data_IF_601204696084
#
_entry.id   IF_601204696084
#
_cell.length_a   1.000
_cell.length_b   1.000
_cell.length_c   1.000
_cell.angle_alpha   90.00
_cell.angle_beta   90.00
_cell.angle_gamma   90.00
#
_symmetry.space_group_name_H-M   'P 1'
#
loop_
_entity.id
_entity.type
_entity.pdbx_description
1 polymer ?
#
# COMPACT_ATOMS: atom_id res chain seq x y z
N UNK A 1 -6.78 -10.13 -28.19
CA UNK A 1 -6.11 -10.35 -27.18
C UNK A 1 -7.66 -10.90 -25.89
N UNK A 2 -6.79 -11.81 -25.35
CA UNK A 2 -7.48 -12.26 -24.16
C UNK A 2 -7.96 -10.94 -22.98
N UNK A 3 -9.01 -11.26 -22.84
CA UNK A 3 -9.38 -10.55 -21.86
C UNK A 3 -9.00 -10.86 -20.14
N UNK A 4 -8.20 -11.91 -19.97
CA UNK A 4 -7.77 -12.58 -19.36
C UNK A 4 -9.01 -13.43 -18.28
N UNK A 5 -8.86 -13.93 -17.16
CA UNK A 5 -9.78 -14.52 -16.23
C UNK A 5 -8.90 -14.50 -14.89
N UNK A 6 -10.21 -14.30 -13.85
CA UNK A 6 -10.04 -14.77 -12.35
C UNK A 6 -10.90 -15.94 -12.39
N UNK A 7 -9.72 -16.80 -11.50
CA UNK A 7 -10.16 -18.34 -10.81
C UNK A 7 -9.78 -18.46 -9.16
N UNK A 8 -10.72 -19.17 -8.18
CA UNK A 8 -10.53 -18.99 -7.13
C UNK A 8 -8.55 -19.65 -6.51
N UNK A 9 -8.27 -19.29 -5.77
CA UNK A 9 -7.06 -19.19 -5.23
C UNK A 9 -6.83 -19.62 -3.50
N UNK A 10 -8.07 -19.79 -2.82
CA UNK A 10 -7.64 -20.81 -1.76
C UNK A 10 -8.71 -20.05 -0.91
N UNK A 11 -8.23 -20.08 0.46
CA UNK A 11 -8.42 -19.05 1.46
C UNK A 11 -7.34 -19.09 2.29
N UNK A 12 -7.20 -17.40 3.12
CA UNK A 12 -6.28 -17.33 4.24
C UNK A 12 -6.63 -18.25 5.30
N UNK A 13 -5.62 -18.21 5.89
CA UNK A 13 -6.09 -18.96 7.34
C UNK A 13 -7.18 -17.94 8.10
N UNK A 14 -6.78 -17.09 8.35
CA UNK A 14 -7.75 -15.70 9.19
C UNK A 14 -7.93 -14.47 8.05
N UNK A 15 -9.45 -13.88 8.30
CA UNK A 15 -9.80 -12.99 7.99
C UNK A 15 -8.80 -11.77 7.84
N UNK A 16 -8.63 -10.75 7.33
CA UNK A 16 -7.90 -9.62 7.70
C UNK A 16 -8.16 -8.41 6.79
N UNK A 17 -7.97 -7.37 7.27
CA UNK A 17 -7.92 -5.90 6.64
C UNK A 17 -6.59 -5.46 5.94
N UNK A 18 -6.04 -4.69 5.08
CA UNK A 18 -4.79 -4.60 5.20
C UNK A 18 -4.69 -2.76 4.69
N UNK A 19 -5.84 -2.30 5.58
CA UNK A 19 -5.68 -0.78 5.65
C UNK A 19 -4.67 -0.04 5.65
N UNK A 20 -4.04 1.01 4.65
CA UNK A 20 -2.40 1.60 5.20
C UNK A 20 -1.22 0.61 5.22
N UNK A 21 -1.25 -0.77 4.44
CA UNK A 21 -0.59 -1.19 3.94
C UNK A 21 0.06 -1.12 2.98
N UNK A 22 0.92 0.24 2.61
CA UNK A 22 1.52 -0.37 1.22
C UNK A 22 2.10 -1.16 0.02
N UNK A 23 2.32 -1.80 0.94
CA UNK A 23 2.68 -3.69 -0.08
C UNK A 23 2.05 -5.06 1.52
N UNK A 24 0.95 -5.30 1.14
CA UNK A 24 0.75 -6.09 2.09
C UNK A 24 0.72 -7.38 1.63
N UNK A 25 1.34 -7.60 0.29
CA UNK A 25 1.84 -8.82 0.20
C UNK A 25 3.16 -8.67 -0.70
N UNK A 26 3.79 -10.25 -0.12
CA UNK A 26 5.36 -9.74 -0.69
C UNK A 26 5.79 -10.87 -1.27
N UNK A 27 5.86 -11.17 -2.55
CA UNK A 27 6.66 -12.20 -3.17
C UNK A 27 7.93 -12.69 -2.93
N UNK A 28 8.01 -13.65 -2.19
CA UNK A 28 9.36 -14.16 -1.96
C UNK A 28 10.34 -14.65 -3.23
N UNK A 29 11.74 -14.88 -2.80
CA UNK A 29 12.40 -15.51 -3.64
C UNK A 29 12.11 -16.57 -4.59
N UNK A 30 11.82 -17.42 -3.60
CA UNK A 30 11.40 -19.03 -3.74
C UNK A 30 9.70 -19.07 -4.81
N UNK A 31 9.39 -17.69 -5.06
CA UNK A 31 8.03 -17.53 -5.78
C UNK A 31 6.82 -17.73 -4.78
N UNK A 32 6.32 -17.87 -4.15
CA UNK A 32 5.72 -17.97 -2.52
C UNK A 32 5.40 -16.58 -2.69
N UNK A 33 4.13 -16.42 -1.47
CA UNK A 33 3.85 -15.08 -1.29
C UNK A 33 3.70 -14.98 0.21
N UNK A 34 3.88 -13.78 0.94
CA UNK A 34 3.67 -13.63 2.09
C UNK A 34 2.74 -12.35 2.33
N UNK A 35 2.07 -12.98 3.69
CA UNK A 35 0.86 -11.64 4.05
C UNK A 35 1.58 -12.27 5.63
N UNK A 36 1.53 -10.79 6.43
CA UNK A 36 1.39 -10.71 7.70
C UNK A 36 1.25 -9.65 8.17
N UNK A 37 0.58 -9.75 9.60
CA UNK A 37 -0.36 -8.56 9.90
C UNK A 37 -1.68 -8.27 9.71
N UNK A 38 -2.14 -6.90 9.91
CA UNK A 38 -3.21 -6.31 9.29
C UNK A 38 -3.93 -6.39 10.38
N UNK A 39 -5.47 -6.41 10.26
CA UNK A 39 -6.67 -5.41 11.11
C UNK A 39 -7.96 -6.94 11.37
N UNK A 40 -8.15 -6.89 12.64
CA UNK A 40 -9.53 -8.02 12.36
C UNK A 40 -10.79 -6.77 11.86
N UNK A 41 -12.18 -7.66 12.16
CA UNK A 41 -13.16 -6.48 11.82
C UNK A 41 -13.29 -5.67 12.70
N UNK A 42 -13.24 -5.72 14.04
CA UNK A 42 -12.79 -4.32 15.08
C UNK A 42 -11.28 -3.50 14.49
N UNK A 43 -10.88 -3.51 13.66
CA UNK A 43 -9.61 -2.82 13.07
C UNK A 43 -8.25 -3.33 14.16
N UNK A 44 -8.54 -4.31 14.72
CA UNK A 44 -7.48 -4.66 16.10
C UNK A 44 -6.92 -5.03 14.84
N UNK A 45 -5.05 -4.45 15.52
CA UNK A 45 -3.87 -5.40 14.93
C UNK A 45 -3.34 -6.74 15.10
N UNK A 46 -3.24 -7.56 14.14
CA UNK A 46 -3.10 -9.23 14.25
C UNK A 46 -1.59 -9.54 13.96
N UNK A 47 -1.50 -10.50 14.15
CA UNK A 47 0.36 -11.04 14.31
C UNK A 47 0.22 -12.30 13.37
N UNK A 48 -0.26 -12.71 12.70
CA UNK A 48 -0.92 -13.67 11.98
C UNK A 48 0.12 -13.43 10.57
N UNK A 49 0.87 -14.74 10.38
CA UNK A 49 1.36 -14.92 8.91
C UNK A 49 0.96 -15.80 8.01
N UNK A 50 0.71 -15.39 7.14
CA UNK A 50 0.13 -16.72 5.72
C UNK A 50 1.44 -16.92 4.93
N UNK A 51 1.78 -18.09 4.16
CA UNK A 51 2.04 -18.11 3.37
C UNK A 51 1.56 -18.76 1.52
N UNK A 52 1.47 -18.26 0.72
CA UNK A 52 0.50 -19.04 -0.26
C UNK A 52 1.73 -19.85 -1.23
N UNK A 53 1.56 -20.67 -2.01
CA UNK A 53 2.24 -21.67 -2.64
C UNK A 53 1.51 -21.40 -3.83
N UNK A 54 2.15 -20.76 -4.94
CA UNK A 54 1.58 -20.94 -6.80
C UNK A 54 1.59 -22.27 -7.06
N UNK A 55 2.17 -22.76 -6.58
CA UNK A 55 2.49 -24.82 -7.33
C UNK A 55 1.09 -25.11 -6.73
N UNK A 56 0.31 -25.56 -5.27
CA UNK A 56 -0.36 -26.03 -4.37
C UNK A 56 -1.56 -24.86 -4.76
N UNK A 57 -1.46 -23.84 -5.27
CA UNK A 57 -2.77 -23.45 -5.27
C UNK A 57 -3.22 -22.71 -3.68
N UNK A 58 -2.37 -23.00 -2.48
CA UNK A 58 -2.63 -23.03 -1.29
C UNK A 58 -2.43 -21.85 -0.36
N UNK A 59 -2.90 -21.76 0.81
CA UNK A 59 -2.27 -20.73 1.68
C UNK A 59 -1.98 -21.77 2.92
N UNK A 60 -1.04 -21.50 3.58
CA UNK A 60 -0.54 -22.30 5.14
C UNK A 60 -0.21 -20.97 6.13
N UNK A 61 -0.52 -21.36 7.00
CA UNK A 61 0.16 -20.71 8.21
C UNK A 61 1.68 -20.70 8.78
N UNK A 62 2.19 -19.68 9.04
CA UNK A 62 3.52 -19.59 9.14
C UNK A 62 4.10 -18.99 10.59
N UNK A 63 5.02 -18.73 10.62
CA UNK A 63 5.11 -17.97 12.07
C UNK A 63 4.47 -16.77 12.12
N UNK A 64 4.15 -16.52 13.02
CA UNK A 64 3.29 -15.42 13.82
C UNK A 64 4.24 -14.17 13.81
N UNK A 65 3.72 -12.88 13.82
CA UNK A 65 4.98 -11.67 14.27
C UNK A 65 5.11 -11.59 15.60
N UNK A 66 6.01 -11.20 16.18
CA UNK A 66 6.67 -11.24 18.00
C UNK A 66 5.67 -9.86 18.21
N UNK A 67 5.52 -9.06 17.51
CA UNK A 67 4.01 -7.83 17.99
C UNK A 67 3.14 -7.45 16.88
N UNK A 68 1.89 -7.91 17.04
CA UNK A 68 1.03 -7.73 16.16
C UNK A 68 0.86 -6.25 16.08
N UNK A 69 0.45 -6.42 14.61
CA UNK A 69 0.81 -4.61 13.47
C UNK A 69 -0.27 -5.07 12.36
N UNK A 70 -0.67 -3.58 12.25
CA UNK A 70 -1.43 -2.87 10.96
C UNK A 70 -0.73 -1.63 10.46
N UNK A 71 -0.99 -1.30 9.52
CA UNK A 71 -0.73 0.10 9.17
C UNK A 71 0.64 -0.01 8.98
N UNK A 72 1.17 -1.18 8.84
CA UNK A 72 2.89 -0.93 8.32
C UNK A 72 3.42 -1.67 6.97
N UNK A 73 4.37 -1.28 6.89
CA UNK A 73 5.31 -1.64 5.79
C UNK A 73 6.10 -2.42 5.82
N UNK A 74 5.86 -3.38 4.27
CA UNK A 74 6.66 -4.80 4.11
C UNK A 74 7.49 -4.78 2.92
N UNK A 75 8.37 -4.82 3.09
CA UNK A 75 10.05 -5.01 2.27
C UNK A 75 10.31 -5.72 2.21
N UNK A 76 10.74 -6.24 0.93
CA UNK A 76 11.75 -7.82 0.25
C UNK A 76 12.73 -7.48 0.39
N UNK A 77 14.37 -7.85 1.23
CA UNK A 77 15.33 -7.15 0.81
C UNK A 77 16.20 -8.16 -0.12
N UNK A 78 17.64 -7.33 -0.24
CA UNK A 78 17.98 -8.29 -1.27
C UNK A 78 18.25 -9.33 -1.32
N UNK A 79 18.71 -9.78 0.13
CA UNK A 79 19.09 -10.98 0.68
C UNK A 79 18.28 -12.16 0.60
N UNK A 80 17.08 -11.53 0.34
CA UNK A 80 15.62 -12.75 0.54
C UNK A 80 14.79 -12.70 1.96
N UNK A 81 15.34 -11.87 2.96
CA UNK A 81 14.68 -11.87 3.86
C UNK A 81 13.50 -10.68 3.62
N UNK A 82 12.75 -10.59 4.89
CA UNK A 82 11.48 -9.90 4.50
C UNK A 82 11.12 -8.55 6.05
N UNK A 83 11.47 -7.37 5.65
CA UNK A 83 11.07 -6.28 6.78
C UNK A 83 10.41 -5.98 6.93
N UNK A 84 9.58 -5.84 7.72
CA UNK A 84 8.54 -5.47 8.16
C UNK A 84 8.68 -3.88 9.31
N UNK A 85 7.85 -3.19 8.80
CA UNK A 85 8.42 -1.76 10.42
C UNK A 85 7.04 -0.92 10.42
N UNK A 86 7.54 -1.10 11.86
CA UNK A 86 5.94 -0.06 12.09
C UNK A 86 4.74 -0.49 12.47
N UNK A 87 4.29 0.00 12.23
CA UNK A 87 2.60 0.03 11.96
C UNK A 87 1.64 0.39 13.37
N UNK A 88 0.80 -0.13 13.66
CA UNK A 88 0.04 0.63 14.74
C UNK A 88 -0.40 -0.88 15.63
N UNK A 89 0.46 -0.80 16.78
CA UNK A 89 -0.07 -2.37 17.97
C UNK A 89 -1.26 -2.08 18.25
N UNK A 90 -1.07 -3.45 19.37
CA UNK A 90 -2.37 -3.63 20.71
C UNK A 90 -2.21 -2.03 21.26
N UNK A 91 -3.24 -1.46 21.95
CA UNK A 91 -3.40 -0.35 23.08
C UNK A 91 -4.63 -0.66 23.64
N UNK A 92 -4.67 -0.50 25.03
CA UNK A 92 -5.49 -0.71 25.74
C UNK A 92 -6.27 0.86 25.68
N UNK A 93 -7.32 0.47 24.75
CA UNK A 93 -8.14 1.69 24.74
C UNK A 93 -7.62 2.35 23.59
N UNK A 94 -8.78 3.68 22.54
CA UNK A 94 -8.67 3.98 21.77
C UNK A 94 -7.47 5.40 22.39
N UNK A 95 -6.14 5.63 22.03
CA UNK A 95 -5.64 5.40 20.48
C UNK A 95 -5.10 4.73 19.74
N UNK A 96 -4.71 4.80 18.55
CA UNK A 96 -3.80 3.95 17.73
C UNK A 96 -2.23 4.34 18.23
N UNK A 97 -1.65 2.80 18.53
CA UNK A 97 -0.18 2.96 19.19
C UNK A 97 0.61 2.69 18.00
N UNK A 98 1.36 3.81 17.18
CA UNK A 98 2.40 3.41 16.47
C UNK A 98 3.60 2.56 17.12
N UNK A 99 3.93 2.26 16.09
CA UNK A 99 5.35 1.16 16.75
C UNK A 99 6.49 1.22 16.25
N UNK A 100 7.41 1.72 16.91
CA UNK A 100 9.16 1.96 16.49
C UNK A 100 9.76 0.57 15.86
N UNK A 101 9.03 -0.54 16.46
CA UNK A 101 9.32 -1.60 15.99
C UNK A 101 9.64 -2.09 14.68
N UNK A 102 10.83 -3.00 14.70
CA UNK A 102 10.73 -3.56 13.17
C UNK A 102 10.84 -4.96 13.17
N UNK A 103 10.80 -5.77 12.54
CA UNK A 103 10.56 -8.00 12.15
C UNK A 103 11.36 -8.33 11.10
N UNK A 104 12.13 -8.90 11.18
CA UNK A 104 12.87 -9.75 10.06
C UNK A 104 12.64 -11.19 10.19
N UNK A 105 11.71 -11.70 8.53
CA UNK A 105 11.50 -12.64 8.18
C UNK A 105 12.27 -13.74 7.49
N UNK A 106 13.01 -14.53 7.78
CA UNK A 106 13.77 -15.70 7.36
C UNK A 106 13.42 -16.85 6.27
N UNK A 107 12.80 -16.64 5.23
CA UNK A 107 12.30 -17.81 4.85
C UNK A 107 12.54 -18.97 4.50
N UNK A 108 13.99 -19.01 4.87
CA UNK A 108 14.82 -20.22 4.99
C UNK A 108 14.14 -21.10 6.58
N UNK A 109 14.25 -20.10 7.19
CA UNK A 109 14.60 -20.38 8.86
C UNK A 109 12.60 -20.63 8.80
N UNK A 110 11.92 -19.96 8.51
CA UNK A 110 10.54 -19.80 8.18
C UNK A 110 10.19 -18.99 9.86
N UNK A 111 11.00 -18.04 10.14
CA UNK A 111 10.75 -17.49 11.73
C UNK A 111 11.07 -16.19 11.64
N UNK A 112 10.43 -15.53 12.19
CA UNK A 112 10.66 -13.72 12.87
C UNK A 112 11.75 -13.59 13.60
N UNK A 113 12.53 -12.72 13.38
CA UNK A 113 13.54 -12.36 14.60
C UNK A 113 13.08 -10.32 14.61
N UNK A 114 13.73 -10.23 15.80
CA UNK A 114 14.22 -8.45 16.01
C UNK A 114 14.79 -8.06 14.25
N UNK A 115 14.26 -7.24 14.19
CA UNK A 115 14.39 -6.00 12.76
C UNK A 115 15.26 -4.45 13.50
N UNK A 116 15.31 -4.65 14.80
CA UNK A 116 15.80 -3.27 15.75
C UNK A 116 14.50 -2.27 16.16
N UNK A 117 14.68 -1.04 16.17
CA UNK A 117 13.64 0.36 16.37
C UNK A 117 14.21 1.19 15.77
N UNK A 118 13.35 1.65 15.37
CA UNK A 118 13.46 3.17 14.42
C UNK A 118 13.52 4.57 15.52
N UNK A 119 14.34 5.55 15.02
CA UNK A 119 14.13 6.30 16.20
C UNK A 119 13.04 6.75 16.38
N UNK A 120 11.76 7.01 15.84
CA UNK A 120 10.23 7.15 15.93
C UNK A 120 9.49 6.43 15.19
N UNK A 121 8.43 5.96 15.80
CA UNK A 121 7.36 5.43 16.09
C UNK A 121 6.57 6.04 14.94
N UNK A 122 5.88 5.00 14.14
CA UNK A 122 4.97 5.22 12.83
C UNK A 122 4.07 4.17 12.29
N UNK A 123 3.07 4.90 11.53
CA UNK A 123 2.47 4.03 11.35
C UNK A 123 1.31 4.60 9.88
N UNK A 124 1.38 4.12 8.62
CA UNK A 124 0.90 4.40 7.52
C UNK A 124 2.08 5.44 6.66
N UNK A 125 3.15 4.81 7.23
CA UNK A 125 4.81 5.16 6.34
C UNK A 125 4.33 4.70 4.99
N UNK A 126 5.58 4.95 3.91
CA UNK A 126 6.35 4.34 2.60
C UNK A 126 7.23 3.60 3.67
N UNK A 127 7.71 2.33 3.21
CA UNK A 127 9.29 1.81 3.35
C UNK A 127 9.39 1.35 1.28
N UNK A 128 10.68 1.64 1.27
CA UNK A 128 11.14 1.05 -0.06
C UNK A 128 12.60 0.71 -0.43
N UNK A 129 12.65 -0.17 -0.84
CA UNK A 129 14.36 -0.58 -0.88
C UNK A 129 14.76 -0.10 -1.49
N UNK A 130 16.11 0.60 -1.38
CA UNK A 130 17.33 1.78 -2.30
C UNK A 130 18.17 0.56 -3.25
N UNK A 131 18.83 0.38 -4.05
CA UNK A 131 19.80 0.56 -4.68
C UNK A 131 20.92 -0.53 -4.13
N UNK A 132 21.40 0.42 -3.16
CA UNK A 132 22.58 -0.15 -1.48
C UNK A 132 22.03 -1.69 -1.45
N UNK A 133 20.72 -1.65 -1.35
CA UNK A 133 20.03 -3.11 -0.45
C UNK A 133 19.86 -2.30 1.11
N UNK A 134 19.83 -1.25 1.43
CA UNK A 134 19.54 -0.66 2.26
C UNK A 134 17.89 -0.41 1.98
N UNK A 135 16.74 0.08 3.66
CA UNK A 135 15.31 0.35 3.38
C UNK A 135 15.31 1.92 3.58
N UNK A 136 14.93 2.75 2.70
CA UNK A 136 14.31 4.04 3.23
C UNK A 136 13.17 3.82 3.79
N UNK A 137 12.69 4.54 4.71
CA UNK A 137 11.34 4.69 6.05
C UNK A 137 11.56 6.00 5.66
N UNK A 138 10.01 6.24 5.36
CA UNK A 138 9.23 7.80 4.92
C UNK A 138 8.15 8.26 5.36
N UNK A 139 7.93 9.38 6.74
CA UNK A 139 6.60 9.54 6.70
C UNK A 139 5.84 9.00 7.84
N UNK A 140 4.89 8.84 7.70
CA UNK A 140 3.19 7.95 8.49
C UNK A 140 3.30 9.08 8.94
N UNK A 141 2.39 8.57 10.48
CA UNK A 141 1.62 9.28 12.00
C UNK A 141 1.58 8.95 12.71
N UNK A 142 2.57 9.28 13.99
CA UNK A 142 2.74 9.09 15.03
C UNK A 142 1.62 9.64 15.99
N UNK A 143 1.88 9.03 17.58
CA UNK A 143 0.37 9.65 18.25
C UNK A 143 1.66 9.34 19.43
N UNK A 144 1.18 10.76 20.83
CA UNK A 144 1.51 10.48 22.37
C UNK A 144 0.18 10.47 22.68
N UNK A 145 -0.79 10.70 22.54
CA UNK A 145 -2.14 10.64 23.14
C UNK A 145 -3.22 10.57 21.74
N UNK A 146 -4.67 10.63 22.29
CA UNK A 146 -5.48 10.82 21.28
C UNK A 146 -5.78 11.87 20.54
N UNK A 147 -5.28 12.96 21.01
CA UNK A 147 -5.29 14.36 20.75
C UNK A 147 -3.61 14.77 19.96
N UNK A 148 -2.89 13.76 19.53
CA UNK A 148 -1.99 14.25 19.51
C UNK A 148 -1.35 13.52 18.12
N UNK A 149 -1.65 12.88 17.31
CA UNK A 149 -1.74 12.60 16.09
C UNK A 149 -1.41 13.27 15.06
N UNK A 150 -0.20 13.36 14.95
CA UNK A 150 0.29 14.31 13.63
C UNK A 150 1.03 13.57 12.16
N UNK A 151 1.35 14.16 11.05
CA UNK A 151 1.95 13.52 10.42
C UNK A 151 3.32 13.82 10.57
N UNK A 152 4.50 12.99 9.98
CA UNK A 152 5.85 13.12 9.81
C UNK A 152 5.85 13.37 8.66
N UNK A 153 7.36 14.38 8.55
CA UNK A 153 8.21 14.85 7.44
C UNK A 153 9.04 13.88 7.83
N UNK A 154 10.05 13.69 8.92
CA UNK A 154 10.70 12.77 9.17
C UNK A 154 11.14 11.04 8.26
N UNK A 155 12.08 10.57 8.30
CA UNK A 155 12.60 9.41 7.61
C UNK A 155 13.99 8.74 8.15
N UNK A 156 14.03 7.78 7.68
CA UNK A 156 15.01 7.22 8.61
C UNK A 156 15.32 5.57 7.77
N UNK A 157 16.98 5.24 7.50
CA UNK A 157 17.21 4.39 6.75
C UNK A 157 17.66 3.01 7.49
N UNK A 158 17.44 2.16 6.71
CA UNK A 158 17.41 0.45 7.81
C UNK A 158 19.31 0.19 6.69
N UNK A 159 19.70 -0.51 7.53
CA UNK A 159 20.84 -1.22 6.71
C UNK A 159 20.98 -2.72 7.65
N UNK A 160 20.40 -3.46 6.13
CA UNK A 160 20.26 -5.19 6.66
C UNK A 160 21.21 -5.53 6.90
N UNK A 161 22.83 -5.30 6.71
CA UNK A 161 23.92 -6.05 7.05
C UNK A 161 24.22 -5.45 8.35
N UNK A 162 24.16 -4.41 8.90
CA UNK A 162 24.51 -4.08 10.53
C UNK A 162 23.36 -4.01 11.31
N UNK A 163 22.28 -4.12 11.00
CA UNK A 163 21.12 -4.12 11.50
C UNK A 163 20.39 -2.65 11.99
N UNK A 164 21.54 -1.75 11.95
CA UNK A 164 21.19 -0.47 12.47
C UNK A 164 20.05 0.69 11.36
N UNK A 165 19.52 1.10 12.14
CA UNK A 165 18.38 2.41 12.01
C UNK A 165 19.09 4.06 11.91
N UNK A 166 19.40 4.53 11.09
CA UNK A 166 19.81 5.96 11.15
C UNK A 166 18.88 6.92 10.64
N UNK A 167 18.61 8.13 11.33
CA UNK A 167 17.92 9.46 10.83
C UNK A 167 18.67 9.73 9.57
N UNK A 168 18.30 10.22 8.14
CA UNK A 168 18.29 11.15 7.20
C UNK A 168 17.70 12.45 7.02
N UNK A 169 17.28 12.45 5.85
CA UNK A 169 17.23 14.01 5.65
C UNK A 169 15.23 14.12 5.90
N UNK A 170 14.88 14.98 5.95
CA UNK A 170 13.07 14.83 6.12
C UNK A 170 12.84 15.49 5.19
N UNK A 171 11.53 15.13 4.98
CA UNK A 171 10.69 15.45 3.55
C UNK A 171 10.06 17.42 3.81
N UNK A 172 10.17 17.64 3.00
CA UNK A 172 9.47 19.59 2.95
C UNK A 172 7.96 19.34 4.10
N UNK A 173 7.27 18.58 3.51
CA UNK A 173 5.45 18.14 4.19
C UNK A 173 5.53 17.14 5.02
N UNK A 174 5.47 16.99 5.29
CA UNK A 174 4.65 15.90 6.85
C UNK A 174 3.42 14.92 5.87
N UNK A 175 3.81 13.93 5.89
CA UNK A 175 2.44 12.76 5.15
C UNK A 175 2.90 11.73 5.78
N UNK A 176 1.22 10.91 5.80
CA UNK A 176 0.98 9.33 6.02
C UNK A 176 0.10 8.77 4.61
N UNK A 177 0.32 7.71 4.70
CA UNK A 177 -0.74 7.02 3.89
C UNK A 177 -0.57 7.37 2.16
N UNK A 178 0.57 7.80 1.89
CA UNK A 178 1.19 8.55 0.45
C UNK A 178 2.13 7.11 0.02
N UNK A 179 1.66 6.38 -1.17
CA UNK A 179 2.17 5.74 -1.69
C UNK A 179 4.41 6.17 -2.11
N UNK A 180 5.08 5.31 -2.37
CA UNK A 180 6.09 5.28 -2.73
C UNK A 180 7.11 4.77 -3.62
N UNK A 181 7.75 4.76 -4.28
CA UNK A 181 8.41 4.10 -5.52
C UNK A 181 9.65 4.44 -5.90
N UNK A 182 10.57 3.16 -5.77
CA UNK A 182 11.89 3.62 -6.29
C UNK A 182 11.84 4.06 -8.21
N UNK A 183 13.05 5.40 -8.25
CA UNK A 183 13.17 5.39 -9.64
C UNK A 183 13.99 4.78 -10.53
N UNK A 184 14.23 4.64 -11.08
CA UNK A 184 15.48 4.26 -12.29
C UNK A 184 16.29 5.26 -12.02
N UNK A 185 17.64 4.91 -11.86
CA UNK A 185 18.60 5.90 -11.43
C UNK A 185 18.89 6.39 -9.56
N UNK A 186 18.07 5.46 -9.03
CA UNK A 186 18.34 4.77 -7.47
C UNK A 186 17.69 6.02 -6.36
N UNK A 187 16.54 6.90 -7.27
CA UNK A 187 16.13 8.15 -6.36
C UNK A 187 14.89 7.32 -5.46
N UNK A 188 13.89 7.94 -4.63
CA UNK A 188 12.91 7.39 -4.36
C UNK A 188 11.71 8.53 -4.57
N UNK A 189 10.66 8.43 -5.35
CA UNK A 189 9.24 9.16 -5.32
C UNK A 189 8.63 8.86 -4.00
N UNK A 190 8.04 9.67 -3.42
CA UNK A 190 6.78 10.18 -2.73
C UNK A 190 5.86 11.31 -3.24
N UNK A 191 4.56 10.55 -3.09
CA UNK A 191 3.63 11.35 -4.08
C UNK A 191 2.11 11.58 -3.12
N UNK A 192 1.67 12.75 -2.98
CA UNK A 192 0.04 13.19 -2.16
C UNK A 192 0.28 12.44 -0.95
N UNK A 193 -0.40 11.70 -0.29
CA UNK A 193 -0.82 11.49 0.82
C UNK A 193 -1.69 12.68 1.58
N UNK A 194 -1.75 12.15 2.95
CA UNK A 194 -2.75 12.82 3.83
C UNK A 194 -1.74 13.54 4.66
N UNK A 195 -1.40 14.83 5.40
CA UNK A 195 -1.14 15.75 6.08
C UNK A 195 -2.27 15.72 7.30
N UNK A 196 -2.12 15.57 8.35
CA UNK A 196 -2.78 15.62 9.99
C UNK A 196 -2.46 16.47 10.04
N UNK A 197 -3.08 17.76 10.54
CA UNK A 197 -3.09 19.18 11.96
C UNK A 197 -3.19 18.47 12.91
N UNK A 198 -2.13 19.13 14.08
CA UNK A 198 -2.24 18.74 15.55
C UNK A 198 -3.23 18.56 16.12
N UNK A 199 -4.54 18.62 15.79
CA UNK A 199 -5.36 18.55 17.02
C UNK A 199 -6.86 17.69 15.98
N UNK A 200 -6.36 17.30 15.20
CA UNK A 200 -7.65 15.62 14.55
C UNK A 200 -7.15 14.87 13.73
N UNK A 201 -7.20 13.70 13.49
CA UNK A 201 -6.81 13.06 11.89
C UNK A 201 -7.53 13.60 11.18
N UNK A 202 -8.84 14.23 11.60
CA UNK A 202 -10.16 14.24 10.63
C UNK A 202 -10.04 15.98 10.03
N UNK A 203 -8.98 16.67 10.81
CA UNK A 203 -8.76 17.82 10.10
C UNK A 203 -7.03 17.52 9.25
N UNK A 204 -7.05 17.39 8.33
CA UNK A 204 -5.70 17.15 7.48
C UNK A 204 -6.32 17.71 6.54
N UNK A 205 -5.09 18.21 5.12
CA UNK A 205 -5.31 18.04 4.24
C UNK A 205 -4.77 16.98 3.10
N UNK A 206 -5.67 16.76 2.35
CA UNK A 206 -4.84 15.75 0.87
C UNK A 206 -3.58 16.56 0.33
N UNK A 207 -2.95 16.22 -0.26
CA UNK A 207 -1.52 16.46 -0.94
C UNK A 207 -1.48 16.20 -2.43
N UNK A 208 -1.40 17.49 -3.18
CA UNK A 208 -1.08 17.46 -4.35
C UNK A 208 0.55 16.97 -4.58
N UNK A 209 1.56 17.95 -3.52
CA UNK A 209 2.68 17.78 -3.76
C UNK A 209 3.20 16.46 -3.82
N UNK A 210 4.42 16.36 -4.48
CA UNK A 210 5.29 15.29 -4.24
C UNK A 210 7.50 15.86 -4.08
N UNK A 211 7.65 14.42 -4.10
CA UNK A 211 9.13 14.92 -3.40
C UNK A 211 9.83 13.39 -3.80
N UNK A 212 11.25 14.26 -4.15
CA UNK A 212 12.10 12.99 -4.90
C UNK A 212 13.29 12.60 -3.33
N UNK A 213 13.60 11.78 -2.88
CA UNK A 213 14.95 11.35 -2.06
C UNK A 213 15.92 10.87 -3.03
N UNK A 214 17.09 11.27 -2.55
CA UNK A 214 17.91 11.28 -3.68
C UNK A 214 19.04 10.14 -2.13
N UNK A 215 19.54 8.82 -2.58
CA UNK A 215 19.95 7.86 -1.56
C UNK A 215 21.48 8.49 -1.15
N UNK A 216 22.57 8.97 -2.20
CA UNK A 216 23.43 9.73 -1.97
C UNK A 216 24.17 10.64 -1.88
N UNK A 217 23.02 11.62 -1.25
CA UNK A 217 23.06 12.94 -0.31
C UNK A 217 22.37 12.98 1.00
N UNK A 218 21.18 11.40 0.91
CA UNK A 218 20.88 11.70 1.93
C UNK A 218 19.20 12.77 2.15
N UNK A 219 18.78 13.68 0.62
CA UNK A 219 17.84 14.71 0.87
C UNK A 219 17.46 15.01 0.30
N UNK A 220 15.83 15.09 0.27
CA UNK A 220 14.91 15.64 -0.22
C UNK A 220 14.88 16.60 -1.29
N UNK A 221 14.20 16.55 -2.36
CA UNK A 221 13.72 17.92 -3.15
C UNK A 221 12.21 17.88 -3.84
N UNK A 222 12.01 18.73 -3.64
CA UNK A 222 10.93 18.72 -3.94
C UNK A 222 10.17 18.63 -5.67
N UNK A 223 9.16 17.93 -6.31
CA UNK A 223 9.30 18.29 -7.75
C UNK A 223 7.77 18.24 -8.06
N UNK A 224 7.59 18.21 -9.12
CA UNK A 224 6.58 18.22 -9.92
C UNK A 224 4.95 17.69 -9.20
N UNK A 225 4.19 18.51 -8.90
CA UNK A 225 3.00 17.90 -7.81
C UNK A 225 2.12 17.35 -9.12
N UNK A 226 0.75 16.64 -8.38
CA UNK A 226 -0.22 16.25 -8.94
C UNK A 226 -1.21 17.57 -9.50
N UNK A 227 -2.24 17.19 -10.26
CA UNK A 227 -2.86 18.48 -11.40
C UNK A 227 -4.16 18.39 -9.54
N UNK A 228 -4.30 17.50 -8.92
CA UNK A 228 -5.18 17.68 -7.62
C UNK A 228 -4.42 16.81 -6.81
N UNK A 229 -5.01 17.21 -5.35
CA UNK A 229 -4.73 16.52 -4.02
C UNK A 229 -5.33 15.18 -4.26
N UNK A 230 -4.46 14.00 -4.08
CA UNK A 230 -5.40 12.77 -3.93
C UNK A 230 -4.45 11.83 -2.52
N UNK A 231 -5.42 11.08 -2.00
CA UNK A 231 -5.36 9.95 -1.14
C UNK A 231 -6.19 8.42 -1.61
N UNK A 232 -5.15 7.36 -1.30
CA UNK A 232 -5.60 5.83 -1.31
C UNK A 232 -5.65 5.83 -2.75
N UNK A 233 -4.50 6.47 -3.53
CA UNK A 233 -4.40 6.12 -4.59
C UNK A 233 -3.17 5.23 -4.57
N UNK A 234 -2.45 4.87 -6.39
CA UNK A 234 -1.59 3.65 -6.29
C UNK A 234 -0.62 4.77 -7.19
N UNK A 235 0.64 4.07 -6.66
CA UNK A 235 1.87 4.45 -7.39
C UNK A 235 2.40 3.45 -8.15
N UNK A 236 2.96 2.98 -9.80
CA UNK A 236 3.22 1.83 -10.54
C UNK A 236 4.19 2.40 -11.63
N UNK A 237 5.51 1.76 -11.38
CA UNK A 237 6.42 2.18 -12.09
C UNK A 237 6.28 1.61 -13.52
N UNK A 238 6.54 1.83 -14.69
CA UNK A 238 6.48 1.93 -15.82
C UNK A 238 7.61 1.30 -16.63
N UNK A 239 7.31 0.30 -17.12
CA UNK A 239 8.85 -0.17 -17.95
C UNK A 239 9.74 0.58 -18.54
N UNK A 240 8.96 1.71 -18.86
CA UNK A 240 10.20 2.94 -19.52
C UNK A 240 10.87 3.66 -18.29
N UNK A 241 10.30 3.26 -17.17
CA UNK A 241 11.30 3.95 -16.12
C UNK A 241 10.00 5.32 -15.53
N UNK A 242 9.02 5.36 -15.94
CA UNK A 242 7.84 6.47 -15.69
C UNK A 242 7.36 6.16 -14.20
N UNK A 243 6.52 6.94 -14.06
CA UNK A 243 5.41 6.34 -12.87
C UNK A 243 4.01 6.76 -12.98
N UNK A 244 2.75 5.49 -13.59
CA UNK A 244 2.09 5.87 -13.28
C UNK A 244 0.97 6.11 -11.95
N UNK A 245 0.28 7.01 -11.78
CA UNK A 245 -0.54 7.09 -11.04
C UNK A 245 -2.02 7.26 -10.79
N UNK A 246 -2.54 6.32 -10.11
CA UNK A 246 -4.00 6.01 -10.76
C UNK A 246 -5.14 6.57 -9.32
N UNK A 247 -5.89 6.99 -9.53
CA UNK A 247 -7.19 6.78 -8.67
C UNK A 247 -7.11 7.86 -7.60
N UNK A 248 -7.57 7.31 -6.68
CA UNK A 248 -7.42 7.77 -4.85
C UNK A 248 -8.64 8.67 -5.13
N UNK A 249 -9.06 9.34 -3.51
CA UNK A 249 -9.70 10.33 -2.96
C UNK A 249 -9.26 11.83 -3.00
N UNK A 250 -10.28 13.13 -3.11
CA UNK A 250 -9.82 13.87 -2.66
C UNK A 250 -10.36 14.33 -1.11
N UNK A 251 -9.46 14.67 -0.45
CA UNK A 251 -10.14 14.51 1.09
C UNK A 251 -10.71 15.97 1.72
N UNK A 252 -10.14 16.99 0.36
CA UNK A 252 -10.67 18.26 0.70
C UNK A 252 -12.15 18.65 -0.29
N UNK A 253 -12.28 17.71 -1.13
CA UNK A 253 -13.93 18.11 -1.74
C UNK A 253 -14.96 18.21 -0.89
N UNK A 254 -14.39 17.50 0.10
CA UNK A 254 -15.83 17.10 0.75
C UNK A 254 -16.22 18.69 1.65
N UNK A 255 -17.33 19.14 1.82
CA UNK A 255 -18.23 19.78 3.28
C UNK A 255 -17.71 19.22 4.31
N UNK A 256 -17.27 19.67 5.19
CA UNK A 256 -17.22 19.50 6.67
C UNK A 256 -16.20 18.13 7.01
N UNK A 257 -14.63 18.40 5.98
CA UNK A 257 -13.72 17.52 6.76
C UNK A 257 -14.44 15.70 6.81
N UNK A 258 -15.37 15.92 5.51
CA UNK A 258 -15.49 14.34 5.05
C UNK A 258 -14.78 14.25 3.90
N UNK A 259 -13.79 13.01 3.31
CA UNK A 259 -13.60 13.23 2.13
C UNK A 259 -14.30 13.12 1.53
N UNK A 260 -13.90 13.01 0.09
CA UNK A 260 -14.49 13.24 -1.12
C UNK A 260 -15.67 11.58 -1.50
N UNK A 261 -16.39 12.18 -1.17
CA UNK A 261 -17.28 10.21 -1.87
C UNK A 261 -16.85 10.11 -3.54
N UNK A 262 -16.56 11.25 -4.19
CA UNK A 262 -16.39 10.40 -5.54
C UNK A 262 -14.89 10.22 -5.78
N UNK A 263 -14.44 8.65 -5.93
CA UNK A 263 -13.17 8.64 -5.70
C UNK A 263 -12.22 8.70 -7.30
N UNK A 264 -11.56 9.54 -7.79
CA UNK A 264 -10.86 10.28 -8.94
C UNK A 264 -10.69 8.83 -9.65
N UNK A 265 -11.40 9.38 -11.14
CA UNK A 265 -10.59 8.19 -12.51
C UNK A 265 -9.69 9.08 -12.82
N UNK A 266 -9.23 9.98 -12.62
CA UNK A 266 -7.95 10.31 -13.47
C UNK A 266 -6.87 9.81 -13.35
N UNK A 267 -5.69 9.66 -13.87
CA UNK A 267 -4.63 8.75 -14.28
C UNK A 267 -3.64 10.25 -14.62
N UNK A 268 -2.42 9.92 -14.41
CA UNK A 268 -0.90 10.58 -14.08
C UNK A 268 -0.08 9.85 -14.23
N UNK A 269 1.34 10.89 -15.42
CA UNK A 269 2.27 10.21 -15.24
C UNK A 269 3.24 10.55 -15.26
N UNK A 270 4.28 10.29 -13.99
CA UNK A 270 5.43 11.04 -13.59
C UNK A 270 6.28 11.05 -14.46
N UNK A 271 7.40 11.95 -14.93
CA UNK A 271 8.56 11.44 -16.01
C UNK A 271 9.90 11.65 -15.24
N UNK A 272 10.68 10.77 -14.22
CA UNK A 272 11.59 11.01 -13.44
C UNK A 272 12.63 12.26 -14.34
N UNK A 273 12.97 12.10 -15.54
CA UNK A 273 13.94 12.67 -16.17
C UNK A 273 13.78 14.24 -15.87
N UNK A 274 12.27 14.72 -16.15
CA UNK A 274 11.65 15.92 -16.16
C UNK A 274 11.30 16.49 -14.42
N UNK A 275 11.03 15.46 -14.33
CA UNK A 275 10.39 15.98 -12.46
C UNK A 275 9.09 16.23 -12.76
N UNK A 276 8.50 16.06 -14.11
CA UNK A 276 7.01 16.53 -14.30
C UNK A 276 5.94 15.59 -14.21
N UNK A 277 4.26 15.89 -13.81
CA UNK A 277 3.40 14.97 -14.12
C UNK A 277 2.36 15.61 -15.50
N UNK A 278 1.83 14.64 -16.09
CA UNK A 278 1.39 14.71 -17.31
C UNK A 278 -0.09 13.91 -17.38
N UNK A 279 -1.23 14.72 -17.76
CA UNK A 279 -2.55 13.46 -17.82
C UNK A 279 -2.53 12.76 -18.56
N UNK A 280 -3.34 11.00 -18.01
CA UNK A 280 -3.56 10.29 -18.75
C UNK A 280 -5.05 10.30 -19.39
N UNK A 281 -4.94 9.31 -19.82
CA UNK A 281 -6.48 8.96 -20.18
C UNK A 281 -7.13 8.32 -18.65
N UNK A 282 -8.48 9.05 -18.24
CA UNK A 282 -9.09 8.69 -17.48
C UNK A 282 -9.30 6.89 -17.08
N UNK A 283 -9.37 6.72 -16.06
CA UNK A 283 -10.11 5.08 -15.61
C UNK A 283 -12.13 5.08 -16.27
N UNK A 284 -11.97 3.80 -16.42
CA UNK A 284 -13.47 3.38 -16.79
C UNK A 284 -14.30 3.95 -15.50
N UNK A 285 -13.71 3.95 -14.54
CA UNK A 285 -14.75 4.37 -13.43
C UNK A 285 -13.61 5.08 -12.11
N UNK A 286 -14.22 6.07 -11.82
CA UNK A 286 -13.38 6.46 -10.05
C UNK A 286 -13.21 5.72 -9.21
N UNK A 287 -12.20 5.68 -8.47
CA UNK A 287 -11.78 4.63 -7.07
C UNK A 287 -10.53 5.07 -6.37
N UNK A 288 -10.50 4.92 -4.94
CA UNK A 288 -9.58 4.88 -3.98
C UNK A 288 -9.43 3.38 -3.36
N UNK A 289 -8.49 3.25 -3.07
CA UNK A 289 -8.12 1.95 -2.00
C UNK A 289 -8.30 0.58 -3.03
N UNK A 290 -8.12 1.00 -3.75
CA UNK A 290 -7.85 -0.19 -4.89
C UNK A 290 -6.33 -0.64 -4.96
N UNK A 291 -5.70 -2.08 -5.98
CA UNK A 291 -4.55 -2.36 -5.97
C UNK A 291 -4.31 -1.85 -7.55
N UNK A 292 -3.14 -1.43 -7.81
CA UNK A 292 -2.57 -1.44 -9.11
C UNK A 292 -1.04 -2.42 -8.97
N UNK A 293 -0.58 -3.40 -10.47
CA UNK A 293 0.00 -3.74 -10.46
C UNK A 293 0.67 -4.00 -11.88
N UNK A 294 1.71 -3.96 -12.19
CA UNK A 294 2.08 -4.01 -13.74
C UNK A 294 2.37 -5.84 -13.85
N UNK A 295 1.95 -5.39 -15.29
CA UNK A 295 1.81 -7.18 -15.51
C UNK A 295 3.22 -7.45 -16.10
N UNK A 296 3.64 -8.65 -16.41
CA UNK A 296 4.71 -8.98 -17.33
C UNK A 296 4.38 -8.24 -18.94
N UNK A 297 3.48 -7.94 -19.56
CA UNK A 297 2.96 -7.69 -20.82
C UNK A 297 3.62 -6.30 -21.12
N UNK A 298 3.77 -5.55 -19.41
CA UNK A 298 4.08 -4.37 -19.50
C UNK A 298 2.66 -3.13 -18.95
N UNK A 299 1.94 -3.65 -19.10
CA UNK A 299 0.79 -2.89 -18.80
C UNK A 299 0.42 -2.81 -17.68
N UNK A 300 -0.83 -2.21 -16.98
CA UNK A 300 -1.13 -1.88 -15.90
C UNK A 300 -2.41 -2.82 -15.70
N UNK A 301 -2.71 -3.43 -14.37
CA UNK A 301 -3.87 -4.11 -13.88
C UNK A 301 -4.24 -3.24 -12.71
N UNK A 302 -5.35 -2.54 -12.99
CA UNK A 302 -5.97 -1.90 -11.75
C UNK A 302 -7.23 -2.29 -11.33
N UNK A 303 -7.59 -2.91 -10.14
CA UNK A 303 -8.42 -4.00 -9.51
C UNK A 303 -9.22 -3.57 -8.46
N UNK A 304 -10.43 -3.59 -7.93
CA UNK A 304 -11.39 -3.28 -6.52
C UNK A 304 -11.12 -1.97 -6.70
N UNK A 305 -11.09 -1.40 -5.03
CA UNK A 305 -10.89 -0.56 -4.45
C UNK A 305 -12.66 0.50 -4.53
N UNK A 306 -13.01 1.40 -4.31
CA UNK A 306 -14.58 1.74 -4.21
C UNK A 306 -14.29 3.53 -4.17
N UNK A 307 -15.34 3.88 -4.55
CA UNK A 307 -15.70 5.39 -4.86
C UNK A 307 -16.27 5.85 -3.73
N UNK A 308 -16.80 4.89 -2.83
CA UNK A 308 -17.98 5.57 -1.42
C UNK A 308 -16.83 5.67 -0.24
N UNK A 309 -16.57 6.36 0.31
CA UNK A 309 -15.60 6.57 2.02
C UNK A 309 -16.52 6.29 2.98
N UNK A 310 -17.90 6.13 2.79
CA UNK A 310 -18.87 5.57 4.07
C UNK A 310 -19.07 4.19 3.56
N UNK A 311 -18.15 3.10 3.37
CA UNK A 311 -17.81 2.06 3.59
C UNK A 311 -18.78 1.23 2.88
N UNK A 312 -19.20 1.43 1.66
CA UNK A 312 -19.95 0.62 0.65
C UNK A 312 -18.67 -0.19 0.06
N UNK A 313 -18.59 -1.43 0.18
CA UNK A 313 -17.79 -2.76 -0.47
C UNK A 313 -17.49 -2.57 -1.57
N UNK A 314 -16.29 -2.40 -2.30
CA UNK A 314 -15.21 -2.77 -3.11
C UNK A 314 -15.87 -3.14 -4.27
N UNK A 315 -15.69 -2.63 -5.23
CA UNK A 315 -15.70 -2.52 -6.80
C UNK A 315 -14.90 -4.43 -6.70
N UNK A 316 -15.87 -5.35 -7.77
CA UNK A 316 -14.88 -6.47 -8.59
C UNK A 316 -14.65 -5.98 -9.63
N UNK A 317 -15.18 -4.85 -10.62
CA UNK A 317 -14.34 -4.04 -11.66
C UNK A 317 -13.11 -4.16 -11.59
N UNK A 318 -11.86 -4.44 -13.19
CA UNK A 318 -10.69 -4.46 -13.19
C UNK A 318 -10.60 -3.30 -14.58
N UNK A 319 -9.60 -3.05 -14.60
CA UNK A 319 -9.09 -2.34 -16.03
C UNK A 319 -7.77 -2.06 -16.29
N UNK A 320 -7.16 -2.61 -17.46
CA UNK A 320 -6.10 -2.68 -18.09
C UNK A 320 -5.33 -0.96 -18.88
N UNK A 321 -4.38 -0.52 -18.29
CA UNK A 321 -3.65 0.33 -19.10
C UNK A 321 -2.94 0.03 -19.31
N UNK A 322 -3.02 0.24 -21.01
CA UNK A 322 -1.90 0.04 -21.84
C UNK A 322 -0.86 1.50 -22.25
N UNK A 323 0.84 1.35 -21.52
CA UNK A 323 1.40 2.80 -21.91
C UNK A 323 1.69 2.97 -23.02
N UNK A 324 1.70 2.16 -24.24
CA UNK A 324 2.42 2.10 -25.35
C UNK A 324 1.49 3.29 -25.89
N UNK A 325 0.05 3.04 -25.75
CA UNK A 325 -1.21 3.96 -26.25
C UNK A 325 -1.88 5.00 -25.01
N UNK A 326 -1.66 4.83 -24.05
CA UNK A 326 -2.13 5.72 -22.91
C UNK A 326 -3.64 5.70 -23.37
N UNK A 327 -3.91 4.23 -23.11
CA UNK A 327 -5.55 3.71 -22.99
C UNK A 327 -5.52 2.38 -22.07
N UNK A 328 -7.01 2.48 -21.93
CA UNK A 328 -7.35 1.61 -20.97
C UNK A 328 -8.24 1.16 -21.83
N UNK A 329 -8.81 -0.55 -20.87
CA UNK A 329 -9.49 -1.26 -21.26
C UNK A 329 -10.38 -2.37 -20.17
N UNK A 330 -11.51 -2.43 -20.07
CA UNK A 330 -12.29 -2.74 -19.07
C UNK A 330 -11.65 -4.39 -18.69
N UNK A 331 -11.46 -5.02 -17.83
CA UNK A 331 -10.99 -6.40 -17.92
C UNK A 331 -11.97 -7.31 -16.98
N UNK A 332 -11.95 -8.41 -16.63
CA UNK A 332 -12.87 -9.49 -15.97
C UNK A 332 -13.26 -9.04 -14.87
N UNK A 333 -14.41 -9.38 -14.03
CA UNK A 333 -14.55 -8.86 -12.72
C UNK A 333 -14.05 -9.92 -11.76
N UNK A 334 -13.89 -10.03 -10.85
CA UNK A 334 -13.55 -10.50 -9.30
C UNK A 334 -14.78 -11.35 -9.31
N UNK A 335 -14.57 -12.21 -8.60
CA UNK A 335 -16.00 -12.91 -8.20
C UNK A 335 -16.32 -12.40 -6.88
N UNK A 336 -15.40 -11.53 -6.15
CA UNK A 336 -15.87 -10.37 -4.63
C UNK A 336 -15.34 -9.32 -5.02
N UNK A 337 -15.60 -8.28 -4.93
CA UNK A 337 -15.38 -6.90 -4.79
C UNK A 337 -14.92 -6.80 -3.35
N UNK A 338 -13.46 -6.20 -3.42
CA UNK A 338 -12.50 -5.98 -2.18
C UNK A 338 -11.72 -4.31 -2.16
N UNK A 339 -11.83 -4.09 -0.77
CA UNK A 339 -10.97 -3.07 -0.83
C UNK A 339 -9.80 -3.27 0.75
N UNK A 340 -8.38 -2.40 0.73
CA UNK A 340 -7.99 -3.23 1.48
C UNK A 340 -7.17 -4.23 1.98
N UNK A 341 -7.08 -4.67 0.21
CA UNK A 341 -6.93 -5.64 0.29
C UNK A 341 -5.24 -5.99 -0.68
N UNK A 342 -4.55 -7.39 -0.33
CA UNK A 342 -3.49 -7.87 -0.56
C UNK A 342 -3.67 -8.08 -2.22
N UNK A 343 -2.12 -7.41 -2.80
CA UNK A 343 -2.30 -8.10 -4.40
C UNK A 343 -0.59 -8.77 -5.03
N UNK A 344 -0.12 -9.16 -5.24
CA UNK A 344 1.24 -10.06 -5.79
C UNK A 344 1.03 -9.68 -7.25
N UNK A 345 1.86 -9.55 -8.07
CA UNK A 345 2.13 -10.49 -9.42
C UNK A 345 3.40 -11.74 -8.73
N UNK A 346 2.97 -13.02 -9.74
CA UNK A 346 3.29 -14.27 -9.41
C UNK A 346 4.41 -14.26 -10.11
N UNK A 347 5.57 -15.00 -9.69
CA UNK A 347 6.87 -15.55 -10.69
C UNK A 347 6.10 -15.98 -12.30
N UNK A 348 5.34 -16.71 -12.35
CA UNK A 348 4.67 -16.47 -13.59
C UNK A 348 3.29 -15.94 -14.82
N UNK A 349 3.72 -14.78 -13.94
CA UNK A 349 2.93 -13.54 -14.54
C UNK A 349 1.37 -13.47 -13.88
N UNK A 350 0.87 -14.50 -13.62
CA UNK A 350 -0.15 -14.49 -12.59
C UNK A 350 -0.47 -13.39 -11.40
N UNK A 351 -1.55 -12.88 -11.09
CA UNK A 351 -1.84 -11.52 -9.92
C UNK A 351 -2.80 -12.36 -8.79
N UNK A 352 -2.25 -12.63 -8.18
CA UNK A 352 -2.99 -12.95 -7.03
C UNK A 352 -3.56 -11.90 -5.94
N UNK A 353 -4.80 -11.99 -5.30
CA UNK A 353 -5.42 -10.79 -4.50
C UNK A 353 -5.85 -11.70 -3.30
N UNK A 354 -5.96 -11.32 -2.71
CA UNK A 354 -6.34 -12.14 -1.11
C UNK A 354 -6.83 -10.89 0.07
N UNK A 355 -7.91 -11.24 0.96
CA UNK A 355 -8.12 -10.67 2.20
C UNK A 355 -9.06 -9.12 1.38
N UNK A 356 -9.07 -8.59 2.36
CA UNK A 356 -9.78 -7.28 2.10
C UNK A 356 -11.06 -7.40 2.87
N UNK A 357 -11.81 -5.74 3.00
CA UNK A 357 -12.73 -6.12 3.40
C UNK A 357 -13.97 -6.17 1.91
N UNK A 358 -15.15 -6.49 2.48
CA UNK A 358 -16.39 -7.07 1.43
C UNK A 358 -17.67 -6.64 1.96
N UNK A 359 -18.47 -6.48 1.15
CA UNK A 359 -19.93 -6.18 1.58
C UNK A 359 -20.79 -7.03 0.97
N UNK A 360 -21.37 -7.80 2.20
CA UNK A 360 -21.98 -8.93 2.04
C UNK A 360 -23.94 -8.96 1.84
N UNK A 361 -24.38 -9.23 0.74
CA UNK A 361 -25.66 -8.78 0.19
C UNK A 361 -25.88 -7.58 -0.58
N UNK A 362 -27.36 -7.69 -0.93
CA UNK A 362 -27.86 -6.79 -1.61
C UNK A 362 -29.02 -5.42 -0.75
N UNK A 363 -28.96 -5.82 0.51
CA UNK A 363 -30.09 -5.40 1.62
C UNK A 363 -29.37 -5.07 2.90
N UNK A 364 -27.21 -4.91 2.77
CA UNK A 364 -26.60 -4.23 3.74
C UNK A 364 -27.20 -3.48 4.53
N UNK A 365 -28.11 -2.87 5.50
CA UNK A 365 -28.93 -1.82 6.06
C UNK A 365 -27.39 -0.97 6.09
N UNK A 366 -27.97 0.80 5.92
CA UNK A 366 -26.87 1.47 6.23
C UNK A 366 -26.42 1.56 7.35
N UNK A 367 -24.60 1.45 7.96
CA UNK A 367 -24.47 1.35 8.67
C UNK A 367 -23.98 -0.43 9.91
N UNK A 368 -23.87 -1.20 8.75
CA UNK A 368 -23.54 -2.19 8.71
C UNK A 368 -22.05 -2.60 8.53
N UNK A 369 -21.32 -3.26 9.50
CA UNK A 369 -19.62 -3.11 9.32
C UNK A 369 -19.54 -3.63 8.36
N UNK A 370 -18.40 -3.44 7.37
CA UNK A 370 -17.38 -3.82 6.60
C UNK A 370 -17.07 -5.49 7.01
N UNK A 371 -17.45 -6.61 6.67
CA UNK A 371 -17.16 -7.67 6.76
C UNK A 371 -15.53 -8.36 6.08
N UNK A 372 -14.78 -8.82 6.64
CA UNK A 372 -13.10 -9.17 6.15
C UNK A 372 -13.59 -10.51 5.31
N UNK A 373 -12.96 -10.70 4.55
CA UNK A 373 -12.92 -12.12 3.57
C UNK A 373 -11.91 -12.64 4.12
N UNK A 374 -11.54 -13.76 3.76
CA UNK A 374 -10.61 -14.95 3.25
C UNK A 374 -10.20 -15.32 2.15
N UNK A 375 -11.25 -14.85 1.23
CA UNK A 375 -10.96 -15.77 -0.13
C UNK A 375 -9.90 -14.63 -0.79
N UNK A 376 -9.62 -15.98 -1.63
CA UNK A 376 -8.21 -15.63 -2.50
C UNK A 376 -8.63 -15.94 -3.95
N UNK A 377 -7.78 -14.91 -5.18
CA UNK A 377 -8.16 -15.29 -6.51
C UNK A 377 -7.14 -14.84 -7.21
N UNK A 378 -7.09 -15.52 -8.42
CA UNK A 378 -5.89 -15.40 -9.26
C UNK A 378 -6.47 -14.72 -10.54
N UNK A 379 -5.47 -13.95 -11.23
CA UNK A 379 -5.41 -13.17 -12.34
C UNK A 379 -4.94 -14.13 -13.77
N UNK A 380 -5.47 -14.50 -14.54
CA UNK A 380 -4.75 -14.77 -15.89
C UNK A 380 -4.71 -14.09 -17.05
N UNK A 381 -3.53 -13.19 -17.12
CA UNK A 381 -3.92 -12.47 -18.84
C UNK A 381 -4.29 -13.29 -20.00
#
# INVERSE_FOLDING_TARGET
>A
MSRGQWAPAGELPWERNLFGAESAAVRLKDGRVLIAGGGDERLGPQDGTALFDPRAGAWTAAAPLREARRMHATTLLADGRVLVTGGSGRASGFPVRPLDSAELYDPTKRSWSDGGRMGQARCGHSATLLPDGRVLVAGGTTARSADSERSLASAEVFDPESGLWTPTGSMTDARSLHPAVALPGGGVLVAGGWAATRRDWRTGAGLAYCERYHPSTGRWTVTGGFFAARTGHRLTTLADGTVLATGGGDPDAGTQGRPDPYSRATAERYDPATGTWSREADMPCGRALHQAVRLPTGEVLVMGGTDDTLGEAGYRSTARYDPRFGTWTEGPGMAVGRIDFAAAVLADGRVLVSGGSVRTGPAAPTGSFLRLTRTSELFTA
#
